data_IF_446174826350
#
_entry.id   IF_446174826350
#
_cell.length_a   1.000
_cell.length_b   1.000
_cell.length_c   1.000
_cell.angle_alpha   90.00
_cell.angle_beta   90.00
_cell.angle_gamma   90.00
#
_symmetry.space_group_name_H-M   'P 1'
#
loop_
_entity.id
_entity.type
_entity.pdbx_description
1 polymer ?
#
# COMPACT_ATOMS: atom_id res chain seq x y z
N UNK A 1 -23.38 41.26 14.30
CA UNK A 1 -22.93 40.94 13.41
C UNK A 1 -22.53 39.71 13.08
N UNK A 2 -23.37 38.48 12.59
CA UNK A 2 -24.00 37.28 12.51
C UNK A 2 -22.44 36.72 12.72
N UNK A 3 -22.00 35.37 13.59
CA UNK A 3 -22.96 34.24 13.46
C UNK A 3 -23.16 33.45 12.57
N UNK A 4 -22.15 33.10 12.21
CA UNK A 4 -22.11 31.64 11.38
C UNK A 4 -21.83 29.99 12.13
N UNK A 5 -23.38 29.24 12.14
CA UNK A 5 -23.48 28.52 12.53
C UNK A 5 -23.12 26.74 12.28
N UNK A 6 -22.78 26.02 13.09
CA UNK A 6 -22.01 24.91 12.88
C UNK A 6 -23.31 23.81 13.03
N UNK A 7 -23.86 22.98 11.45
CA UNK A 7 -24.91 23.00 10.94
C UNK A 7 -24.20 21.19 11.54
N UNK A 8 -25.57 20.38 12.39
CA UNK A 8 -25.23 18.84 12.00
C UNK A 8 -25.85 18.56 11.09
N UNK A 9 -25.50 17.32 10.48
CA UNK A 9 -25.77 16.75 9.41
C UNK A 9 -26.41 15.29 10.38
N UNK A 10 -27.58 15.17 11.22
CA UNK A 10 -28.19 14.05 11.46
C UNK A 10 -29.06 13.23 10.26
N UNK A 11 -28.61 12.42 9.63
CA UNK A 11 -29.77 11.52 8.59
C UNK A 11 -29.49 10.11 9.48
N UNK A 12 -31.01 9.94 10.04
CA UNK A 12 -30.78 8.91 10.30
C UNK A 12 -31.42 7.69 9.24
N UNK A 13 -30.82 6.79 8.70
CA UNK A 13 -31.39 5.84 7.78
C UNK A 13 -30.90 4.29 8.74
N UNK A 14 -31.83 3.61 9.25
CA UNK A 14 -32.13 2.12 10.01
C UNK A 14 -31.75 1.62 8.50
N UNK A 15 -31.25 0.80 8.26
CA UNK A 15 -31.21 -0.26 7.14
C UNK A 15 -29.56 -0.74 6.71
N UNK A 16 -28.77 -0.75 7.62
CA UNK A 16 -27.84 -1.80 7.10
C UNK A 16 -27.16 -2.72 7.81
N UNK A 17 -27.69 -3.86 7.92
CA UNK A 17 -26.95 -5.43 8.74
C UNK A 17 -26.89 -5.59 7.32
N UNK A 18 -26.51 -5.07 6.53
CA UNK A 18 -25.58 -5.99 5.38
C UNK A 18 -24.31 -5.65 4.33
N UNK A 19 -23.79 -4.38 5.26
CA UNK A 19 -22.93 -3.71 4.17
C UNK A 19 -21.58 -4.21 4.88
N UNK A 20 -20.96 -5.07 5.75
CA UNK A 20 -19.61 -5.41 6.52
C UNK A 20 -19.18 -6.06 5.89
N UNK A 21 -20.20 -6.69 4.91
CA UNK A 21 -19.08 -7.66 3.97
C UNK A 21 -18.49 -7.19 2.13
N UNK A 22 -19.30 -5.82 2.16
CA UNK A 22 -19.10 -5.17 0.92
C UNK A 22 -18.03 -4.27 0.94
N UNK A 23 -17.62 -3.53 2.12
CA UNK A 23 -16.37 -2.31 2.12
C UNK A 23 -15.32 -2.80 2.51
N UNK A 24 -14.55 -4.36 2.45
CA UNK A 24 -13.85 -5.04 2.18
C UNK A 24 -13.17 -5.67 0.95
N UNK A 25 -14.57 -5.44 -0.09
CA UNK A 25 -14.37 -5.81 -1.47
C UNK A 25 -14.01 -3.81 -1.91
N UNK A 26 -15.01 -3.27 -1.57
CA UNK A 26 -14.85 -2.35 -1.98
C UNK A 26 -13.30 -1.56 -2.57
N UNK A 27 -12.49 -2.17 -1.71
CA UNK A 27 -11.06 -1.39 -1.95
C UNK A 27 -10.17 -2.25 -2.94
N UNK A 28 -11.15 -3.52 -3.76
CA UNK A 28 -10.38 -4.04 -4.65
C UNK A 28 -11.18 -3.76 -6.20
N UNK A 29 -12.12 -2.52 -5.97
CA UNK A 29 -12.66 -2.55 -7.47
C UNK A 29 -12.58 -1.26 -7.83
N UNK A 30 -11.63 -0.41 -7.52
CA UNK A 30 -11.20 0.70 -8.55
C UNK A 30 -10.32 1.05 -9.64
N UNK A 31 -10.74 0.76 -10.39
CA UNK A 31 -10.35 0.60 -11.56
C UNK A 31 -9.97 1.98 -12.32
N UNK A 32 -9.32 3.27 -11.85
CA UNK A 32 -9.09 4.06 -12.91
C UNK A 32 -7.82 4.82 -12.28
N UNK A 33 -7.09 4.65 -12.92
CA UNK A 33 -5.52 5.57 -12.78
C UNK A 33 -4.69 5.33 -11.50
N UNK A 34 -3.89 4.30 -11.46
CA UNK A 34 -4.12 4.80 -9.55
C UNK A 34 -2.35 5.59 -9.56
N UNK A 35 -3.15 6.48 -9.28
CA UNK A 35 -2.79 7.36 -7.63
C UNK A 35 -2.61 6.50 -6.89
N UNK A 36 -0.91 5.98 -6.62
CA UNK A 36 -0.39 5.43 -5.82
C UNK A 36 -0.82 5.83 -4.38
N UNK A 37 -1.77 5.06 -3.71
CA UNK A 37 -2.16 5.69 -1.67
C UNK A 37 -0.75 5.19 -1.84
N UNK A 38 0.13 6.56 -1.12
CA UNK A 38 1.67 6.20 -0.57
C UNK A 38 1.76 6.81 0.38
N UNK A 39 0.75 8.25 0.98
CA UNK A 39 0.85 9.02 1.77
C UNK A 39 -0.12 8.11 3.34
N UNK A 40 0.20 8.90 3.88
CA UNK A 40 -0.88 8.49 5.50
C UNK A 40 -2.29 9.42 5.24
N UNK A 41 -2.12 10.62 4.47
CA UNK A 41 -3.43 11.40 3.90
C UNK A 41 -4.48 10.46 3.40
N UNK A 42 -4.03 9.46 2.73
CA UNK A 42 -4.17 8.83 1.28
C UNK A 42 -4.94 8.15 1.87
N UNK A 43 -5.31 7.41 2.94
CA UNK A 43 -5.65 6.88 4.01
C UNK A 43 -7.06 6.85 4.27
N UNK A 44 -7.73 5.79 4.65
CA UNK A 44 -9.24 6.47 5.36
C UNK A 44 -8.57 6.94 6.93
N UNK A 45 -9.38 7.95 7.48
CA UNK A 45 -8.70 8.67 8.76
C UNK A 45 -10.10 8.95 9.62
N UNK A 46 -10.74 8.18 10.79
CA UNK A 46 -11.67 8.44 11.48
C UNK A 46 -11.53 9.93 12.15
N UNK A 47 -12.57 10.54 12.09
CA UNK A 47 -12.84 12.22 12.94
C UNK A 47 -13.87 12.20 14.11
N UNK A 48 -13.99 11.01 14.76
CA UNK A 48 -14.74 11.37 15.78
C UNK A 48 -14.33 11.87 16.98
N UNK A 49 -15.01 13.23 17.12
CA UNK A 49 -14.71 14.36 18.40
C UNK A 49 -15.12 14.34 19.33
N UNK A 50 -15.09 13.96 20.81
CA UNK A 50 -15.95 14.46 21.78
C UNK A 50 -15.30 15.49 22.76
N UNK A 51 -15.63 16.27 23.52
CA UNK A 51 -15.52 17.40 24.66
C UNK A 51 -15.00 16.55 25.52
N UNK A 52 -13.70 17.12 26.93
CA UNK A 52 -13.35 16.70 28.02
C UNK A 52 -15.06 16.33 28.80
N UNK A 53 -15.57 17.15 28.39
CA UNK A 53 -17.11 17.22 29.71
C UNK A 53 -18.07 16.33 29.53
N UNK A 54 -17.50 15.77 27.65
CA UNK A 54 -18.86 14.64 27.33
C UNK A 54 -18.51 13.01 28.45
N UNK A 55 -20.45 12.79 28.93
CA UNK A 55 -20.20 11.82 29.59
C UNK A 55 -19.73 10.92 29.24
N UNK A 56 -18.61 9.76 29.59
CA UNK A 56 -17.82 8.63 29.47
C UNK A 56 -19.05 8.03 28.73
N UNK A 57 -20.09 7.42 29.69
CA UNK A 57 -20.84 6.73 28.86
C UNK A 57 -21.56 7.38 27.13
N UNK A 58 -21.61 8.25 27.01
CA UNK A 58 -21.72 8.53 25.36
C UNK A 58 -20.48 8.23 24.96
N UNK A 59 -19.54 8.26 25.02
CA UNK A 59 -18.51 7.87 24.42
C UNK A 59 -18.13 6.06 24.25
N UNK A 60 -18.66 5.40 25.66
CA UNK A 60 -18.65 3.97 25.24
C UNK A 60 -20.00 3.77 23.82
N UNK A 61 -20.93 4.25 24.41
CA UNK A 61 -21.75 4.50 23.36
C UNK A 61 -21.33 4.30 21.84
N UNK A 62 -20.53 5.20 21.52
CA UNK A 62 -19.78 5.61 20.32
C UNK A 62 -19.30 4.48 19.62
N UNK A 63 -17.99 3.89 20.65
CA UNK A 63 -17.68 2.59 20.27
C UNK A 63 -18.21 1.32 20.17
N UNK A 64 -19.60 1.12 20.75
CA UNK A 64 -20.85 0.20 20.42
C UNK A 64 -21.63 0.31 19.71
N UNK A 65 -21.89 1.38 18.49
CA UNK A 65 -22.60 1.48 17.56
C UNK A 65 -21.74 1.82 16.58
N UNK A 66 -20.25 1.57 16.36
CA UNK A 66 -19.50 1.65 15.48
C UNK A 66 -18.76 0.46 15.71
N UNK A 67 -18.75 -0.50 15.64
CA UNK A 67 -17.22 -1.30 15.49
C UNK A 67 -16.05 -1.40 15.01
N UNK A 68 -16.20 -0.57 14.15
CA UNK A 68 -14.85 -0.13 13.28
C UNK A 68 -13.99 1.19 14.13
N UNK A 69 -14.70 2.09 14.52
CA UNK A 69 -14.31 3.07 15.55
C UNK A 69 -13.04 2.90 16.25
N UNK A 70 -11.69 3.22 16.10
CA UNK A 70 -11.03 2.95 16.92
C UNK A 70 -10.37 3.48 18.07
N UNK A 71 -10.87 4.90 18.65
CA UNK A 71 -10.95 5.68 19.11
C UNK A 71 -11.46 7.10 18.89
N UNK A 72 -11.46 8.00 19.96
CA UNK A 72 -11.91 9.29 20.15
C UNK A 72 -10.88 10.64 19.99
N UNK A 73 -10.94 11.47 19.38
CA UNK A 73 -10.22 12.36 19.69
C UNK A 73 -10.85 13.15 20.87
N UNK A 74 -9.82 13.24 21.58
CA UNK A 74 -10.75 14.64 22.82
C UNK A 74 -10.13 15.63 22.48
N UNK A 75 -11.38 16.94 22.97
CA UNK A 75 -11.37 18.35 22.51
C UNK A 75 -11.38 18.55 23.23
N UNK A 76 -10.31 19.80 24.41
CA UNK A 76 -10.62 20.74 25.50
C UNK A 76 -10.56 22.19 25.11
N UNK A 77 -11.72 22.64 24.91
CA UNK A 77 -11.76 24.00 24.40
C UNK A 77 -11.12 24.51 23.16
N UNK A 78 -11.59 23.55 22.35
CA UNK A 78 -11.14 23.58 20.77
C UNK A 78 -9.93 23.11 20.72
N UNK A 79 -9.46 22.69 21.28
CA UNK A 79 -7.90 22.45 21.26
C UNK A 79 -7.98 20.54 21.51
N UNK A 80 -6.61 19.87 20.75
CA UNK A 80 -6.64 18.85 20.69
C UNK A 80 -5.79 18.51 22.28
N UNK A 81 -6.76 17.28 22.90
CA UNK A 81 -5.98 17.26 24.60
C UNK A 81 -5.41 16.13 24.41
N UNK A 82 -5.94 14.81 23.98
CA UNK A 82 -5.47 13.26 23.45
C UNK A 82 -6.36 12.70 22.48
N UNK A 83 -6.16 11.28 22.79
CA UNK A 83 -6.92 10.20 22.08
C UNK A 83 -7.05 9.67 22.87
N UNK A 84 -8.25 9.13 22.76
CA UNK A 84 -9.12 7.82 23.65
C UNK A 84 -9.05 6.64 22.79
N UNK A 85 -8.93 5.60 23.28
CA UNK A 85 -8.56 4.24 22.47
C UNK A 85 -10.09 3.76 22.95
N UNK A 86 -10.70 2.72 21.90
CA UNK A 86 -11.49 2.14 22.55
C UNK A 86 -10.90 1.31 23.57
N UNK A 87 -9.51 0.80 23.30
CA UNK A 87 -8.91 -0.29 24.20
C UNK A 87 -8.50 0.07 25.70
N UNK A 88 -7.98 1.04 25.46
CA UNK A 88 -7.96 2.15 26.96
C UNK A 88 -9.55 1.72 27.73
N UNK A 89 -10.41 2.18 27.30
CA UNK A 89 -11.59 2.95 27.70
C UNK A 89 -12.09 1.41 28.10
N UNK A 90 -11.80 0.19 27.44
CA UNK A 90 -12.08 -1.21 27.86
C UNK A 90 -11.50 -1.31 28.90
N UNK A 91 -9.97 -1.59 29.04
CA UNK A 91 -9.41 -2.13 29.88
C UNK A 91 -9.50 -0.94 31.24
N UNK A 92 -9.94 0.23 31.23
CA UNK A 92 -10.16 1.22 32.21
C UNK A 92 -11.43 0.91 32.34
N UNK A 93 -12.97 0.52 31.84
CA UNK A 93 -14.00 -0.32 32.49
C UNK A 93 -13.62 -1.28 33.00
N UNK A 94 -12.73 -2.31 32.69
CA UNK A 94 -12.89 -3.41 33.51
C UNK A 94 -11.94 -3.75 35.05
N UNK A 95 -11.26 -2.67 35.59
CA UNK A 95 -11.17 -2.48 36.48
C UNK A 95 -12.23 -2.76 37.48
N UNK A 96 -11.97 -2.71 39.23
CA UNK A 96 -13.12 -2.71 39.86
C UNK A 96 -13.54 -1.41 39.87
N UNK A 97 -15.01 -1.30 40.09
CA UNK A 97 -16.31 -0.23 40.19
C UNK A 97 -15.40 0.66 38.60
N UNK A 98 -14.78 0.38 37.76
CA UNK A 98 -14.68 0.97 36.87
C UNK A 98 -15.32 1.82 35.65
N UNK A 99 -16.49 0.80 35.20
CA UNK A 99 -17.57 1.12 35.01
C UNK A 99 -18.67 1.90 35.37
N UNK A 100 -19.13 1.32 36.36
CA UNK A 100 -20.54 2.34 37.71
C UNK A 100 -19.49 3.90 37.88
N UNK A 101 -18.29 4.09 37.58
CA UNK A 101 -17.65 4.94 38.23
C UNK A 101 -17.25 6.05 37.23
N UNK A 102 -17.16 5.41 36.19
CA UNK A 102 -16.47 6.63 35.03
C UNK A 102 -17.74 7.08 33.91
N UNK A 103 -18.96 6.11 33.70
CA UNK A 103 -19.98 5.97 32.92
C UNK A 103 -20.59 7.35 33.24
N UNK A 104 -20.85 7.55 34.64
CA UNK A 104 -21.38 9.21 35.01
C UNK A 104 -20.44 10.21 35.04
N UNK A 105 -19.55 10.22 34.62
CA UNK A 105 -18.52 11.47 34.73
C UNK A 105 -18.12 11.51 33.52
N UNK A 106 -17.27 12.62 33.29
CA UNK A 106 -16.73 13.63 32.16
C UNK A 106 -15.80 12.38 31.88
N UNK A 107 -15.59 12.33 30.09
CA UNK A 107 -14.46 11.77 29.98
C UNK A 107 -13.17 12.16 30.31
N UNK A 108 -13.01 13.40 30.63
CA UNK A 108 -12.49 13.96 31.35
C UNK A 108 -11.23 13.10 32.42
N UNK A 109 -12.48 12.82 32.93
CA UNK A 109 -11.89 11.50 34.90
C UNK A 109 -10.95 10.28 33.84
N UNK A 110 -11.53 9.48 32.83
CA UNK A 110 -10.66 8.74 32.57
C UNK A 110 -9.29 8.85 32.44
N UNK A 111 -8.49 9.76 32.85
CA UNK A 111 -7.27 9.77 33.51
C UNK A 111 -6.58 9.33 32.66
N UNK A 112 -5.37 8.08 32.75
CA UNK A 112 -4.22 7.36 32.18
C UNK A 112 -4.97 6.56 31.02
N UNK A 113 -6.27 6.58 30.95
CA UNK A 113 -7.03 5.92 29.53
C UNK A 113 -6.80 6.70 28.31
N UNK A 114 -6.61 8.10 28.92
CA UNK A 114 -6.56 9.20 27.59
C UNK A 114 -5.01 9.37 27.43
N UNK A 115 -5.09 9.10 26.28
CA UNK A 115 -3.08 9.10 25.70
C UNK A 115 -3.20 10.59 25.44
N UNK A 116 -2.57 11.53 26.48
CA UNK A 116 -2.56 12.83 26.17
C UNK A 116 -0.94 13.17 25.25
N UNK A 117 -0.21 12.29 24.73
CA UNK A 117 0.96 12.28 23.34
C UNK A 117 0.60 11.10 22.95
N UNK A 118 0.04 11.61 21.90
CA UNK A 118 -0.23 10.50 20.77
C UNK A 118 0.73 10.32 19.48
N UNK A 119 1.28 9.50 19.21
CA UNK A 119 1.99 9.69 18.05
C UNK A 119 1.11 10.40 16.78
N UNK A 120 1.76 11.83 16.14
CA UNK A 120 1.24 12.60 15.53
C UNK A 120 2.49 12.49 14.37
N UNK A 121 1.35 12.39 13.00
CA UNK A 121 2.35 12.12 11.76
C UNK A 121 1.61 12.99 10.91
N UNK A 122 2.62 13.86 10.12
CA UNK A 122 2.00 14.91 8.81
C UNK A 122 1.22 14.04 8.15
N UNK A 123 0.13 14.29 7.38
CA UNK A 123 -0.57 13.72 6.48
C UNK A 123 0.21 13.32 5.11
N UNK A 124 1.46 13.39 4.98
CA UNK A 124 2.44 13.48 3.78
C UNK A 124 3.18 12.33 3.98
N UNK A 125 3.49 12.59 5.24
CA UNK A 125 4.49 11.17 5.43
C UNK A 125 4.50 9.78 4.80
N UNK A 126 5.28 8.99 4.18
CA UNK A 126 5.14 8.01 3.65
C UNK A 126 4.27 6.48 4.67
N UNK A 127 3.70 6.13 4.26
CA UNK A 127 3.26 4.95 4.61
C UNK A 127 4.13 4.02 5.48
N UNK A 128 5.26 3.65 4.45
CA UNK A 128 6.54 2.94 4.78
C UNK A 128 7.28 3.61 6.12
N UNK A 129 7.42 4.72 6.11
CA UNK A 129 7.58 5.69 7.55
C UNK A 129 6.78 5.68 8.58
N UNK A 130 5.42 5.89 8.34
CA UNK A 130 4.32 6.07 9.31
C UNK A 130 4.57 4.39 10.43
N UNK A 131 4.45 4.00 9.03
CA UNK A 131 4.53 2.14 10.04
C UNK A 131 5.59 2.22 10.67
N UNK A 132 6.86 2.49 10.37
CA UNK A 132 7.85 2.24 11.55
C UNK A 132 8.13 2.73 12.02
N UNK A 133 7.38 4.11 12.52
CA UNK A 133 7.33 4.97 13.54
C UNK A 133 6.69 4.29 14.25
N UNK A 134 5.15 3.86 13.98
CA UNK A 134 4.04 3.46 15.10
C UNK A 134 4.94 2.28 15.16
N UNK A 135 5.45 1.25 14.97
CA UNK A 135 5.82 0.33 15.31
C UNK A 135 6.45 -0.13 16.31
N UNK A 136 7.60 1.49 15.84
CA UNK A 136 8.61 1.59 16.75
C UNK A 136 8.61 2.02 18.54
N UNK A 137 7.48 2.18 19.07
CA UNK A 137 6.83 2.38 20.25
C UNK A 137 6.70 1.15 21.16
N UNK A 138 6.98 1.65 22.40
CA UNK A 138 7.35 -0.08 23.66
C UNK A 138 6.00 -0.27 23.65
N UNK A 139 6.37 -1.45 24.12
CA UNK A 139 5.05 -2.44 24.46
C UNK A 139 3.69 -2.46 23.63
N UNK A 140 2.80 -2.20 24.40
CA UNK A 140 1.03 -2.52 23.80
C UNK A 140 0.78 -0.80 22.94
N UNK A 141 1.81 0.00 23.27
CA UNK A 141 1.36 1.45 22.26
C UNK A 141 1.63 1.50 21.11
N UNK A 142 2.42 0.43 20.18
CA UNK A 142 2.54 0.15 19.07
C UNK A 142 1.58 -0.32 18.18
N UNK A 143 0.59 -0.40 18.54
CA UNK A 143 -0.45 -1.11 18.56
C UNK A 143 -2.14 -0.16 18.58
N UNK A 144 -1.34 1.21 19.41
CA UNK A 144 -2.28 2.44 19.37
C UNK A 144 -2.63 2.82 18.21
N UNK A 145 -3.98 3.50 17.84
CA UNK A 145 -3.88 4.74 16.72
C UNK A 145 -3.29 5.29 17.11
N UNK A 146 -2.92 6.36 15.83
CA UNK A 146 -2.35 7.48 15.52
C UNK A 146 -3.08 8.82 15.23
N UNK A 147 -2.15 9.71 15.24
CA UNK A 147 -3.25 11.02 14.81
C UNK A 147 -2.36 11.74 13.43
N UNK A 148 -3.17 11.35 12.36
CA UNK A 148 -2.84 12.14 11.27
C UNK A 148 -2.95 13.69 11.08
N UNK A 149 -1.86 14.64 10.50
CA UNK A 149 -2.27 15.77 10.81
C UNK A 149 -1.83 16.71 9.45
N UNK A 150 -3.08 17.53 9.35
CA UNK A 150 -2.54 18.18 8.13
C UNK A 150 -2.82 19.89 8.45
N UNK A 151 -3.00 20.87 7.42
CA UNK A 151 -2.81 22.15 7.85
C UNK A 151 -4.28 22.17 8.66
N UNK A 152 -5.37 22.12 7.88
CA UNK A 152 -7.09 21.85 8.07
C UNK A 152 -7.75 20.99 8.99
N UNK A 153 -6.87 20.26 9.59
CA UNK A 153 -7.85 19.13 10.12
C UNK A 153 -6.62 18.12 10.45
N UNK A 154 -7.20 16.95 11.44
CA UNK A 154 -6.42 15.92 12.32
C UNK A 154 -7.50 14.71 11.82
N UNK A 155 -7.00 13.49 11.78
CA UNK A 155 -7.88 12.17 11.61
C UNK A 155 -6.92 10.94 12.49
N UNK A 156 -7.68 10.25 13.12
CA UNK A 156 -7.03 9.33 13.50
C UNK A 156 -7.10 7.86 12.51
N UNK A 157 -5.99 6.90 12.46
CA UNK A 157 -5.19 6.26 12.15
C UNK A 157 -5.01 5.53 12.18
N UNK A 158 -5.59 3.77 11.96
CA UNK A 158 -5.92 2.83 12.93
C UNK A 158 -4.62 1.88 12.26
N UNK A 159 -3.60 1.48 13.27
CA UNK A 159 -2.75 0.78 12.93
C UNK A 159 -2.72 -0.89 11.80
N UNK A 160 -4.32 -1.20 11.97
CA UNK A 160 -4.49 -2.25 11.05
C UNK A 160 -4.91 -1.95 9.58
N UNK A 161 -5.15 -0.79 9.58
CA UNK A 161 -5.06 0.09 7.95
C UNK A 161 -3.92 0.58 7.28
N UNK A 162 -2.97 0.78 8.06
CA UNK A 162 -1.45 1.49 7.75
C UNK A 162 -0.62 -0.02 7.39
N UNK A 163 -1.03 -1.31 8.48
CA UNK A 163 -0.50 -2.40 7.66
C UNK A 163 -1.07 -2.88 6.60
N UNK A 164 -2.38 -2.94 6.04
CA UNK A 164 -3.07 -3.66 4.83
C UNK A 164 -2.78 -2.90 3.83
N UNK A 165 -2.12 -1.42 3.93
CA UNK A 165 -2.03 -0.38 3.20
C UNK A 165 -0.48 -1.00 2.51
N UNK A 166 0.00 -1.15 3.94
CA UNK A 166 1.80 -1.48 3.45
C UNK A 166 1.55 -2.89 2.85
N UNK A 167 1.25 -3.34 2.82
CA UNK A 167 0.77 -5.05 2.28
C UNK A 167 0.38 -4.72 0.70
N UNK A 168 -0.53 -4.16 0.88
CA UNK A 168 -0.89 -4.00 -0.57
C UNK A 168 0.43 -3.14 -1.82
N UNK A 169 1.21 -2.30 -1.09
CA UNK A 169 2.13 -1.12 -2.19
C UNK A 169 3.53 -2.53 -1.68
N UNK A 170 3.58 -3.33 -0.73
CA UNK A 170 4.69 -4.46 -1.43
C UNK A 170 4.16 -5.36 -2.22
N UNK A 171 2.95 -5.62 -2.51
CA UNK A 171 2.46 -6.62 -3.51
C UNK A 171 2.73 -6.37 -4.97
N UNK A 172 2.23 -4.55 -4.80
CA UNK A 172 2.54 -4.32 -6.51
C UNK A 172 3.91 -3.70 -6.65
N UNK A 173 4.68 -3.64 -5.42
CA UNK A 173 5.95 -3.47 -6.17
C UNK A 173 6.73 -4.66 -6.71
N UNK A 174 6.50 -6.22 -5.88
CA UNK A 174 6.49 -7.45 -6.18
C UNK A 174 6.51 -7.85 -7.60
N UNK A 175 4.67 -7.43 -8.07
CA UNK A 175 4.44 -7.87 -9.42
C UNK A 175 5.31 -6.80 -10.58
N UNK A 176 5.41 -5.58 -10.03
CA UNK A 176 6.10 -4.69 -11.05
C UNK A 176 7.42 -4.90 -11.39
N UNK A 177 8.21 -5.60 -10.11
CA UNK A 177 9.77 -6.30 -10.39
C UNK A 177 9.60 -7.34 -11.06
N UNK A 178 9.02 -8.19 -10.94
CA UNK A 178 8.54 -9.77 -11.20
C UNK A 178 8.44 -9.74 -13.38
N UNK A 179 7.53 -8.35 -13.37
CA UNK A 179 7.38 -7.99 -15.06
C UNK A 179 8.65 -7.73 -15.76
N UNK A 180 9.29 -6.30 -14.80
CA UNK A 180 10.43 -5.72 -15.38
C UNK A 180 11.51 -7.13 -15.62
N UNK A 181 11.78 -8.09 -14.24
CA UNK A 181 12.25 -9.02 -14.95
C UNK A 181 12.13 -10.20 -15.63
N UNK A 182 10.98 -10.30 -15.73
CA UNK A 182 10.36 -11.36 -17.70
C UNK A 182 10.55 -10.66 -18.44
N UNK A 183 10.19 -9.15 -18.20
CA UNK A 183 11.15 -8.34 -20.17
C UNK A 183 12.20 -8.04 -20.39
N UNK A 184 12.80 -8.41 -19.14
CA UNK A 184 14.52 -8.44 -19.41
C UNK A 184 15.26 -9.80 -19.81
N UNK A 185 14.18 -10.81 -19.10
CA UNK A 185 14.44 -12.38 -19.32
C UNK A 185 14.47 -12.19 -20.84
N UNK A 186 13.34 -11.99 -21.82
CA UNK A 186 12.69 -11.74 -22.40
C UNK A 186 13.66 -11.35 -24.14
N UNK A 187 14.17 -10.11 -23.69
CA UNK A 187 15.08 -9.76 -24.49
C UNK A 187 16.31 -10.26 -24.65
N UNK A 188 16.60 -10.66 -23.71
CA UNK A 188 18.57 -11.20 -23.46
C UNK A 188 17.74 -12.41 -24.23
N UNK A 189 16.77 -13.51 -24.09
CA UNK A 189 16.55 -14.83 -25.04
C UNK A 189 16.73 -13.98 -26.80
N UNK A 190 15.91 -12.98 -26.84
CA UNK A 190 15.55 -12.46 -28.20
C UNK A 190 17.18 -12.07 -28.94
N UNK A 191 18.04 -11.34 -28.15
CA UNK A 191 19.48 -10.89 -28.31
C UNK A 191 20.18 -12.05 -28.55
N UNK A 192 20.12 -13.26 -28.24
CA UNK A 192 20.65 -14.43 -27.83
C UNK A 192 20.34 -15.45 -28.84
N UNK A 193 19.48 -15.52 -29.55
CA UNK A 193 18.65 -15.91 -30.62
C UNK A 193 19.65 -15.43 -32.05
N UNK A 194 19.56 -14.12 -32.18
CA UNK A 194 19.74 -12.85 -33.10
C UNK A 194 21.97 -13.28 -32.92
N UNK A 195 22.13 -13.05 -32.26
CA UNK A 195 23.73 -13.98 -31.80
C UNK A 195 23.96 -15.52 -32.48
N UNK A 196 23.38 -16.66 -31.79
CA UNK A 196 23.09 -17.39 -32.60
C UNK A 196 22.81 -17.58 -33.89
N UNK A 197 21.74 -16.87 -34.40
CA UNK A 197 21.89 -16.63 -36.14
C UNK A 197 22.93 -16.39 -37.12
N UNK A 198 23.65 -15.28 -36.23
CA UNK A 198 24.61 -14.25 -36.52
C UNK A 198 25.65 -15.45 -37.21
N UNK A 199 26.05 -16.17 -36.17
CA UNK A 199 27.10 -17.31 -35.84
C UNK A 199 26.70 -18.22 -36.77
N UNK A 200 25.85 -18.71 -37.17
CA UNK A 200 25.52 -19.89 -38.19
C UNK A 200 25.52 -19.37 -39.74
N UNK A 201 24.81 -17.84 -39.68
CA UNK A 201 25.30 -17.51 -41.15
C UNK A 201 27.12 -17.18 -42.07
N UNK A 202 27.69 -16.90 -40.69
CA UNK A 202 29.08 -16.83 -40.92
C UNK A 202 29.98 -18.57 -41.26
N UNK A 203 29.45 -19.35 -40.74
CA UNK A 203 29.56 -20.40 -40.72
C UNK A 203 28.97 -21.06 -41.94
N UNK A 204 27.96 -20.57 -42.60
CA UNK A 204 27.71 -21.17 -43.75
C UNK A 204 28.54 -20.78 -44.61
N UNK A 205 28.74 -18.96 -44.62
CA UNK A 205 29.99 -18.50 -45.64
C UNK A 205 31.40 -19.09 -46.11
N UNK A 206 31.70 -19.55 -44.56
CA UNK A 206 32.96 -20.43 -44.71
C UNK A 206 32.68 -21.40 -45.30
N UNK A 207 31.95 -21.52 -45.70
CA UNK A 207 31.38 -23.19 -45.89
C UNK A 207 31.32 -22.59 -47.48
N UNK A 208 30.53 -21.69 -47.69
CA UNK A 208 30.32 -21.66 -49.35
C UNK A 208 31.67 -21.85 -50.26
N UNK A 209 32.41 -20.39 -49.50
CA UNK A 209 33.95 -20.44 -50.08
C UNK A 209 34.18 -21.12 -50.33
N UNK A 210 34.62 -22.56 -49.33
CA UNK A 210 35.08 -23.80 -49.60
C UNK A 210 35.07 -24.06 -50.97
N UNK A 211 33.32 -24.53 -51.32
CA UNK A 211 32.79 -25.63 -51.64
C UNK A 211 32.79 -24.55 -53.21
N UNK A 212 33.23 -23.42 -53.25
CA UNK A 212 33.96 -22.07 -54.60
C UNK A 212 35.10 -22.63 -54.98
N UNK A 213 35.82 -23.07 -54.27
CA UNK A 213 37.27 -23.29 -54.61
C UNK A 213 37.57 -24.43 -54.97
N UNK A 214 36.55 -25.58 -54.74
CA UNK A 214 36.50 -26.84 -54.88
C UNK A 214 36.03 -26.96 -55.98
N UNK A 215 34.88 -26.37 -56.82
CA UNK A 215 33.88 -25.99 -57.84
C UNK A 215 35.28 -25.79 -58.91
N UNK A 216 35.85 -24.48 -58.50
CA UNK A 216 36.97 -24.01 -59.47
C UNK A 216 37.74 -24.91 -59.83
N UNK A 217 38.53 -26.07 -58.51
CA UNK A 217 39.84 -26.62 -58.88
C UNK A 217 38.98 -28.21 -59.91
N UNK A 218 37.67 -28.53 -59.59
CA UNK A 218 37.36 -29.23 -60.25
C UNK A 218 36.85 -28.88 -61.81
N UNK A 219 36.82 -27.69 -61.73
CA UNK A 219 36.78 -26.91 -62.77
C UNK A 219 38.04 -27.30 -63.79
N UNK A 220 38.89 -26.52 -63.55
CA UNK A 220 39.92 -26.59 -64.15
C UNK A 220 40.63 -27.76 -64.79
N UNK A 221 40.12 -28.99 -64.12
CA UNK A 221 41.33 -30.52 -63.92
C UNK A 221 39.87 -31.29 -65.01
N UNK A 222 38.79 -30.75 -65.15
CA UNK A 222 37.99 -31.01 -66.15
C UNK A 222 38.34 -30.49 -67.33
N UNK A 223 39.17 -29.06 -67.48
CA UNK A 223 39.41 -28.50 -68.23
C UNK A 223 40.77 -29.19 -69.21
N UNK A 224 42.01 -29.25 -68.00
CA UNK A 224 43.10 -29.98 -68.29
C UNK A 224 42.88 -31.15 -68.82
N UNK A 225 41.58 -31.97 -68.65
CA UNK A 225 41.68 -33.38 -69.12
C UNK A 225 41.36 -33.53 -70.80
N UNK A 226 39.98 -32.69 -70.98
CA UNK A 226 39.60 -31.90 -72.06
C UNK A 226 40.41 -31.73 -73.19
N UNK A 227 41.54 -31.12 -72.71
CA UNK A 227 42.60 -30.38 -73.63
C UNK A 227 43.40 -31.89 -74.41
N UNK A 228 44.17 -32.98 -72.78
CA UNK A 228 44.80 -33.58 -73.06
C UNK A 228 43.88 -34.95 -74.18
N UNK A 229 42.92 -35.02 -74.08
CA UNK A 229 42.41 -35.77 -75.18
C UNK A 229 41.81 -35.24 -76.50
N UNK A 230 42.05 -33.69 -76.87
CA UNK A 230 42.20 -33.27 -78.34
C UNK A 230 43.57 -33.07 -78.73
N UNK A 231 44.86 -33.68 -77.99
CA UNK A 231 45.73 -34.13 -79.12
C UNK A 231 45.47 -34.93 -80.26
N UNK A 232 45.56 -35.08 -81.32
CA UNK A 232 45.49 -36.30 -82.41
C UNK A 232 47.26 -36.84 -82.17
N UNK A 233 47.57 -38.30 -82.23
CA UNK A 233 48.77 -38.74 -82.54
C UNK A 233 48.80 -38.85 -84.49
#
# INVERSE_FOLDING_TARGET
MASDAYRPAGASRQGELGALSNEIAGFAAAGTEASAVSRLGDLFLWDQRVDTETPTAQVEQLFLEDSALPACIIIQRGKLFGLLSRKHLTFAMSRPFGREVLLKRPVSVAGDAINTAPLKLPAQTDIAAGLKLALARPGETCFEPLLVEAADFFGILEINVLLTAQAALLEQTLKSKEKLVQDVHRAAKELKRFVDLVQRMKELEAENLKLRHTVSDLAMQNAAIRGAVTQPR
#
